data_IF_749113495424
#
_entry.id   IF_749113495424
#
_cell.length_a   1.000
_cell.length_b   1.000
_cell.length_c   1.000
_cell.angle_alpha   90.00
_cell.angle_beta   90.00
_cell.angle_gamma   90.00
#
_symmetry.space_group_name_H-M   'P 1'
#
loop_
_entity.id
_entity.type
_entity.pdbx_description
1 polymer ?
#
# COMPACT_ATOMS: atom_id res chain seq x y z
N UNK A 1 -28.33 -12.85 14.32
CA UNK A 1 -28.16 -13.52 12.92
C UNK A 1 -26.19 -13.33 12.63
N UNK A 2 -25.83 -14.47 12.29
CA UNK A 2 -24.35 -14.45 12.02
C UNK A 2 -24.04 -15.28 10.78
N UNK A 3 -22.78 -14.84 10.74
CA UNK A 3 -22.03 -15.20 8.95
C UNK A 3 -21.49 -16.40 9.17
N UNK A 4 -21.71 -17.17 8.35
CA UNK A 4 -20.54 -18.31 8.39
C UNK A 4 -19.42 -17.86 7.27
N UNK A 5 -17.87 -18.17 7.45
CA UNK A 5 -16.68 -17.65 7.18
C UNK A 5 -16.58 -18.38 6.33
N UNK A 6 -17.46 -19.74 5.51
CA UNK A 6 -17.37 -20.22 4.35
C UNK A 6 -18.79 -20.63 4.04
N UNK A 7 -19.04 -21.13 2.62
CA UNK A 7 -20.30 -21.74 2.41
C UNK A 7 -19.84 -23.50 2.48
N UNK A 8 -21.42 -24.03 3.02
CA UNK A 8 -21.36 -25.57 3.24
C UNK A 8 -22.69 -25.78 3.04
N UNK A 9 -22.69 -26.36 1.62
CA UNK A 9 -23.85 -26.51 0.38
C UNK A 9 -24.07 -28.58 0.89
N UNK A 10 -25.26 -28.58 1.27
CA UNK A 10 -25.23 -29.94 1.25
C UNK A 10 -24.93 -30.74 2.67
N UNK A 11 -23.93 -29.78 3.45
CA UNK A 11 -22.98 -30.10 4.72
C UNK A 11 -24.17 -29.27 5.85
N UNK A 12 -23.62 -29.85 7.10
CA UNK A 12 -24.24 -28.85 8.22
C UNK A 12 -23.43 -27.36 8.36
N UNK A 13 -24.29 -26.40 8.95
CA UNK A 13 -23.03 -25.17 8.94
C UNK A 13 -22.21 -25.37 10.31
N UNK A 14 -21.00 -24.71 9.85
CA UNK A 14 -19.83 -24.97 10.88
C UNK A 14 -20.68 -23.97 12.58
N UNK A 15 -19.99 -24.84 13.75
CA UNK A 15 -20.51 -24.22 14.81
C UNK A 15 -19.89 -22.50 15.20
N UNK A 16 -18.79 -22.40 14.60
CA UNK A 16 -18.68 -21.27 14.66
C UNK A 16 -19.21 -19.92 13.50
N UNK A 17 -19.40 -18.94 13.73
CA UNK A 17 -20.27 -17.90 12.57
C UNK A 17 -19.53 -16.47 13.10
N UNK A 18 -19.09 -15.42 12.38
CA UNK A 18 -19.28 -14.68 12.46
C UNK A 18 -20.45 -13.43 13.17
N UNK A 19 -19.88 -12.48 13.60
CA UNK A 19 -20.50 -11.89 14.19
C UNK A 19 -21.20 -10.59 13.61
N UNK A 20 -20.46 -10.01 12.24
CA UNK A 20 -20.42 -9.13 11.36
C UNK A 20 -19.68 -9.09 10.33
N UNK A 21 -19.36 -7.53 10.19
CA UNK A 21 -18.44 -6.95 9.34
C UNK A 21 -17.52 -5.85 10.15
N UNK A 22 -16.11 -5.75 10.24
CA UNK A 22 -15.59 -4.58 10.46
C UNK A 22 -15.88 -3.23 9.89
N UNK A 23 -16.04 -2.37 9.97
CA UNK A 23 -16.54 -0.94 8.99
C UNK A 23 -14.87 -0.89 8.60
N UNK A 24 -15.29 -0.45 7.44
CA UNK A 24 -13.93 0.29 6.37
C UNK A 24 -13.07 0.66 7.03
N UNK A 25 -11.95 1.43 6.68
CA UNK A 25 -11.36 2.33 6.79
C UNK A 25 -11.43 3.90 6.38
N UNK A 26 -10.99 4.70 6.76
CA UNK A 26 -11.15 6.26 6.50
C UNK A 26 -9.86 7.07 6.58
N UNK A 27 -9.41 7.86 5.81
CA UNK A 27 -8.09 8.42 5.28
C UNK A 27 -8.64 9.93 5.88
N UNK A 28 -7.37 10.60 7.03
CA UNK A 28 -7.69 12.26 6.35
C UNK A 28 -6.83 12.68 5.53
N UNK A 29 -6.31 11.93 5.14
CA UNK A 29 -5.42 12.49 3.31
C UNK A 29 -5.47 12.01 2.55
N UNK A 30 -6.26 12.22 1.16
CA UNK A 30 -5.87 10.86 -0.04
C UNK A 30 -4.82 11.49 -0.76
N UNK A 31 -4.42 9.74 -1.24
CA UNK A 31 -3.71 9.55 -2.37
C UNK A 31 -3.35 10.79 -3.39
N UNK A 32 -2.06 10.78 -3.54
CA UNK A 32 -1.09 12.16 -4.37
C UNK A 32 -0.06 12.60 -3.93
N UNK A 33 0.29 13.33 -4.41
CA UNK A 33 1.87 14.02 -4.74
C UNK A 33 1.27 15.12 -3.65
N UNK A 34 2.72 15.12 -3.10
CA UNK A 34 3.01 16.21 -2.08
C UNK A 34 4.04 16.70 -1.62
N UNK A 35 4.30 17.51 -1.04
CA UNK A 35 5.96 18.47 -1.27
C UNK A 35 6.38 18.68 0.57
N UNK A 36 5.13 18.71 1.41
CA UNK A 36 5.60 18.91 2.38
C UNK A 36 5.05 17.76 3.54
N UNK A 37 5.07 17.06 4.75
CA UNK A 37 5.19 16.41 5.17
C UNK A 37 3.71 16.55 6.05
N UNK A 38 2.45 15.78 6.42
CA UNK A 38 1.97 16.03 6.96
C UNK A 38 1.24 14.65 8.13
N UNK A 39 0.50 14.67 8.83
CA UNK A 39 -0.52 13.60 9.79
C UNK A 39 -1.52 13.01 9.11
N UNK A 40 -1.19 11.76 8.38
CA UNK A 40 -2.56 10.86 8.19
C UNK A 40 -3.33 10.44 9.40
N UNK A 41 -4.62 10.19 9.55
CA UNK A 41 -5.28 10.22 10.72
C UNK A 41 -6.18 9.12 9.86
N UNK A 42 -5.71 8.00 10.67
CA UNK A 42 -6.75 6.59 9.90
C UNK A 42 -8.02 6.13 11.06
N UNK A 43 -8.63 5.84 10.49
CA UNK A 43 -10.04 5.57 11.75
C UNK A 43 -10.90 3.92 10.96
N UNK A 44 -11.61 3.87 11.31
CA UNK A 44 -12.63 2.72 11.51
C UNK A 44 -14.15 3.09 12.72
N UNK A 45 -15.11 2.90 11.84
CA UNK A 45 -16.09 3.19 13.12
C UNK A 45 -16.81 1.63 14.06
N UNK A 46 -15.52 0.66 14.02
CA UNK A 46 -15.90 -0.59 14.52
C UNK A 46 -15.38 -0.28 15.92
N UNK A 47 -15.48 -0.26 16.82
CA UNK A 47 -15.35 -0.05 18.49
C UNK A 47 -14.53 -1.27 18.67
N UNK A 48 -13.01 -1.40 19.44
CA UNK A 48 -12.46 -2.19 19.76
C UNK A 48 -11.40 -2.89 18.35
N UNK A 49 -11.84 -2.65 17.65
CA UNK A 49 -11.22 -2.89 16.43
C UNK A 49 -9.41 -2.28 16.67
N UNK A 50 -8.43 -3.65 15.65
CA UNK A 50 -7.25 -2.94 15.24
C UNK A 50 -6.87 -2.73 14.24
N UNK A 51 -6.74 -1.69 13.96
CA UNK A 51 -5.86 -1.38 12.44
C UNK A 51 -4.39 -1.99 12.28
N UNK A 52 -4.10 -2.88 11.53
CA UNK A 52 -3.02 -3.25 10.81
C UNK A 52 -2.51 -2.71 9.69
N UNK A 53 -1.60 -2.01 9.43
CA UNK A 53 -0.72 -1.00 8.44
C UNK A 53 0.13 -1.81 7.81
N UNK A 54 0.54 -1.33 7.09
CA UNK A 54 1.96 -1.44 5.90
C UNK A 54 3.06 -0.13 5.36
N UNK A 55 3.50 0.38 5.18
CA UNK A 55 3.78 1.65 4.42
C UNK A 55 4.68 1.39 3.03
N UNK A 56 5.23 0.12 3.15
CA UNK A 56 5.98 -0.88 1.47
C UNK A 56 4.97 -1.12 0.59
N UNK A 57 3.85 -1.06 1.00
CA UNK A 57 2.78 -1.68 0.12
C UNK A 57 2.50 -3.04 -0.49
N UNK A 58 3.12 -3.66 0.42
CA UNK A 58 3.11 -4.91 1.17
C UNK A 58 1.66 -5.16 1.67
N UNK A 59 0.95 -6.32 1.60
CA UNK A 59 -0.13 -6.96 2.45
C UNK A 59 -0.28 -6.52 4.13
N UNK A 60 -1.11 -5.45 4.65
CA UNK A 60 -1.41 -6.24 5.43
C UNK A 60 -2.29 -6.87 6.60
N UNK A 61 -1.88 -7.74 7.34
CA UNK A 61 -2.06 -9.10 7.91
C UNK A 61 -1.96 -8.99 9.40
N UNK A 62 -2.33 -10.63 9.70
CA UNK A 62 -1.79 -11.44 11.05
C UNK A 62 -0.73 -11.04 11.19
N UNK A 63 0.07 -11.44 10.54
CA UNK A 63 1.62 -11.93 10.33
C UNK A 63 2.91 -10.69 9.85
N UNK A 64 1.90 -9.46 8.50
CA UNK A 64 2.64 -8.64 7.80
C UNK A 64 2.37 -7.40 8.79
N UNK A 65 2.74 -6.39 9.10
CA UNK A 65 2.43 -5.01 9.23
C UNK A 65 2.53 -4.86 10.47
N UNK A 66 2.03 -3.41 11.08
CA UNK A 66 1.95 -2.69 12.17
C UNK A 66 0.36 -2.87 12.69
N UNK A 67 0.33 -3.48 14.36
CA UNK A 67 -0.68 -3.09 14.59
C UNK A 67 -0.97 -2.34 15.60
N UNK A 68 -2.15 -1.56 15.57
CA UNK A 68 -2.40 -0.47 16.32
C UNK A 68 -4.12 -0.93 17.00
N UNK A 69 -4.30 -0.82 18.36
CA UNK A 69 -5.27 -1.22 18.62
C UNK A 69 -6.00 -0.64 19.39
N UNK A 70 -7.27 -0.32 19.22
CA UNK A 70 -7.99 0.80 19.75
C UNK A 70 -8.04 1.33 21.86
N UNK A 71 -7.77 2.28 22.21
CA UNK A 71 -7.66 2.51 23.73
C UNK A 71 -8.32 1.50 24.42
N UNK A 72 -9.99 1.60 24.31
CA UNK A 72 -10.89 0.39 24.62
C UNK A 72 -11.42 -0.62 24.17
N UNK A 73 -12.11 -1.66 24.53
CA UNK A 73 -13.09 -2.26 23.39
C UNK A 73 -14.21 -1.66 22.90
N UNK A 74 -14.80 -0.33 23.94
CA UNK A 74 -16.02 0.35 23.07
C UNK A 74 -15.71 1.48 22.43
N UNK A 75 -14.21 1.19 22.66
CA UNK A 75 -13.47 3.17 21.77
C UNK A 75 -12.98 2.01 20.11
N UNK A 76 -13.49 3.66 19.14
CA UNK A 76 -12.64 3.03 17.70
C UNK A 76 -11.45 3.54 18.03
N UNK A 77 -10.56 2.95 17.04
CA UNK A 77 -9.05 2.96 16.61
C UNK A 77 -9.10 4.40 15.84
N UNK A 78 -8.22 5.33 16.39
CA UNK A 78 -7.39 6.69 15.16
C UNK A 78 -6.00 6.57 15.76
N UNK A 79 -5.57 5.96 14.51
CA UNK A 79 -3.96 6.27 14.06
C UNK A 79 -3.68 7.53 13.38
N UNK A 80 -2.33 7.96 13.91
CA UNK A 80 -1.82 9.08 13.47
C UNK A 80 -0.29 8.73 12.74
N UNK A 81 -0.28 8.75 11.68
CA UNK A 81 1.19 8.89 10.47
C UNK A 81 1.50 9.85 10.39
N UNK A 82 2.79 10.08 10.68
CA UNK A 82 3.81 11.22 10.08
C UNK A 82 3.85 10.59 8.72
N UNK A 83 3.73 11.11 7.57
CA UNK A 83 4.08 11.11 6.52
C UNK A 83 4.93 12.12 5.21
N UNK A 84 6.32 11.70 5.52
CA UNK A 84 6.94 12.82 5.16
C UNK A 84 8.04 12.38 4.08
N UNK A 85 7.91 11.47 3.60
CA UNK A 85 8.61 10.29 2.09
C UNK A 85 7.18 9.71 1.29
N UNK A 86 7.95 10.05 0.10
CA UNK A 86 7.29 8.45 -0.97
C UNK A 86 6.80 7.33 -0.18
N UNK A 87 5.60 6.99 -0.30
CA UNK A 87 4.93 5.77 0.71
C UNK A 87 3.46 5.24 -0.07
N UNK A 88 3.47 3.76 0.06
CA UNK A 88 2.52 3.28 -0.21
C UNK A 88 1.83 2.49 1.36
N UNK A 89 0.73 3.57 2.10
CA UNK A 89 -0.26 3.21 3.09
C UNK A 89 -1.02 2.43 2.45
N UNK A 90 -0.94 0.97 2.84
CA UNK A 90 -1.79 0.43 3.10
C UNK A 90 -3.11 -0.59 4.69
N UNK A 91 -4.06 0.04 4.36
CA UNK A 91 -4.68 -0.24 6.17
C UNK A 91 -5.78 -1.30 5.89
N UNK A 92 -6.02 -2.49 7.00
CA UNK A 92 -7.00 -2.70 7.22
C UNK A 92 -7.65 -2.75 8.58
N UNK A 93 -8.88 -3.08 9.03
CA UNK A 93 -9.43 -3.30 10.29
C UNK A 93 -9.75 -4.48 10.60
N UNK A 94 -9.50 -4.78 11.79
CA UNK A 94 -9.74 -6.40 12.46
C UNK A 94 -10.38 -6.20 13.39
N UNK A 95 -11.31 -7.17 13.70
CA UNK A 95 -11.43 -7.16 15.38
C UNK A 95 -11.97 -9.39 15.26
N UNK A 96 -11.65 -9.59 16.50
CA UNK A 96 -12.09 -11.30 16.59
C UNK A 96 -13.66 -11.34 16.67
N UNK A 97 -13.81 -12.65 15.98
CA UNK A 97 -15.13 -12.84 15.63
C UNK A 97 -16.22 -12.43 14.41
N UNK A 98 -15.02 -11.07 13.69
CA UNK A 98 -15.42 -10.45 12.91
C UNK A 98 -14.76 -10.56 11.52
N UNK A 99 -15.47 -10.62 10.38
CA UNK A 99 -14.82 -10.62 9.03
C UNK A 99 -14.21 -9.08 9.11
N UNK A 100 -12.95 -9.30 8.80
CA UNK A 100 -12.34 -7.90 8.86
C UNK A 100 -12.57 -6.78 7.37
N UNK A 101 -12.04 -5.78 7.76
CA UNK A 101 -12.33 -4.71 6.49
C UNK A 101 -11.65 -5.41 5.15
N UNK A 102 -12.07 -4.63 4.04
CA UNK A 102 -11.15 -4.44 2.90
C UNK A 102 -9.65 -3.89 3.33
N UNK A 103 -8.99 -4.04 2.38
CA UNK A 103 -8.10 -3.47 2.54
C UNK A 103 -7.68 -2.28 1.57
N UNK A 104 -7.52 -0.93 2.54
CA UNK A 104 -7.46 0.18 1.87
C UNK A 104 -6.41 0.69 1.31
N UNK A 105 -5.71 1.21 0.50
CA UNK A 105 -4.37 1.89 -0.47
C UNK A 105 -4.84 3.18 -0.68
N UNK A 106 -3.60 4.21 -0.03
CA UNK A 106 -3.21 5.25 -0.57
C UNK A 106 -2.02 5.05 -0.64
N UNK A 107 -1.64 5.84 -1.66
CA UNK A 107 -0.06 6.24 -2.39
C UNK A 107 0.10 7.79 -2.37
N UNK A 108 0.95 7.91 -1.52
CA UNK A 108 1.56 9.37 -1.10
C UNK A 108 2.84 9.75 -1.97
N UNK A 109 3.35 10.81 -2.91
CA UNK A 109 4.18 10.49 -3.43
C UNK A 109 5.02 11.89 -3.78
N UNK A 110 6.52 12.07 -2.96
CA UNK A 110 6.69 13.09 -3.05
C UNK A 110 7.97 13.15 -4.08
N UNK A 111 7.79 14.04 -5.14
CA UNK A 111 8.46 14.56 -6.06
C UNK A 111 9.80 14.63 -5.67
N UNK A 112 10.28 15.26 -4.58
CA UNK A 112 11.69 15.43 -4.80
C UNK A 112 12.23 14.20 -4.14
N UNK A 113 11.89 12.75 -3.57
CA UNK A 113 11.97 11.94 -3.42
C UNK A 113 12.68 10.96 -4.71
N UNK A 114 11.22 11.40 -5.30
CA UNK A 114 11.61 10.58 -6.68
C UNK A 114 12.24 11.28 -7.55
N UNK A 115 12.83 12.42 -7.60
CA UNK A 115 14.16 12.85 -8.65
C UNK A 115 15.17 12.62 -7.85
N UNK A 116 15.40 12.66 -6.95
CA UNK A 116 16.61 11.82 -5.84
C UNK A 116 16.95 10.67 -5.86
N UNK A 117 15.95 10.09 -6.47
CA UNK A 117 16.05 8.62 -6.65
C UNK A 117 16.83 7.66 -7.13
N UNK A 118 18.27 6.85 -6.10
CA UNK A 118 19.45 6.62 -7.06
C UNK A 118 19.95 4.47 -7.27
N UNK A 119 18.27 4.33 -7.29
CA UNK A 119 18.00 2.88 -6.94
C UNK A 119 18.57 1.87 -5.79
N UNK A 120 19.02 2.80 -4.82
CA UNK A 120 19.68 1.81 -3.56
C UNK A 120 18.58 1.88 -2.65
N UNK A 121 18.48 0.78 -2.23
CA UNK A 121 17.10 -0.19 -1.55
C UNK A 121 15.74 -0.38 -1.98
N UNK A 122 16.09 -0.17 -3.08
CA UNK A 122 15.11 -0.58 -3.96
C UNK A 122 14.57 -1.96 -3.76
N UNK A 123 13.36 -2.85 -3.67
CA UNK A 123 12.71 -4.11 -3.23
C UNK A 123 13.21 -5.22 -3.95
N UNK A 124 13.84 -4.79 -5.35
CA UNK A 124 14.89 -6.28 -5.82
C UNK A 124 15.90 -5.52 -6.46
N UNK A 125 16.40 -6.95 -5.77
CA UNK A 125 17.84 -6.85 -5.79
C UNK A 125 18.56 -6.42 -7.89
N UNK A 126 19.63 -5.59 -8.00
CA UNK A 126 19.89 -5.45 -9.18
C UNK A 126 20.29 -6.53 -9.76
N UNK A 127 20.42 -7.62 -9.45
CA UNK A 127 21.17 -8.87 -10.05
C UNK A 127 19.65 -9.25 -10.69
N UNK A 128 18.04 -9.03 -10.28
CA UNK A 128 16.83 -9.56 -10.83
C UNK A 128 16.88 -9.32 -12.16
N UNK A 129 17.00 -9.48 -13.34
CA UNK A 129 17.11 -9.48 -14.86
C UNK A 129 15.60 -9.03 -15.03
N UNK A 130 15.51 -8.01 -15.69
CA UNK A 130 13.65 -8.00 -16.38
C UNK A 130 13.49 -8.71 -18.15
N UNK A 131 13.58 -10.04 -18.12
CA UNK A 131 14.05 -10.04 -19.57
C UNK A 131 15.44 -9.54 -19.41
N UNK A 132 16.07 -8.97 -20.96
CA UNK A 132 17.29 -9.10 -21.31
C UNK A 132 17.91 -7.74 -20.69
N UNK A 133 17.16 -6.76 -19.80
CA UNK A 133 17.30 -5.40 -18.94
C UNK A 133 17.82 -5.86 -17.69
N UNK A 134 18.47 -5.26 -17.16
CA UNK A 134 18.57 -4.87 -15.64
C UNK A 134 17.30 -4.08 -14.92
N UNK A 135 16.60 -4.36 -13.38
CA UNK A 135 15.89 -3.24 -13.42
C UNK A 135 16.36 -2.32 -13.29
N UNK A 136 16.10 -0.82 -13.87
CA UNK A 136 16.36 0.51 -13.55
C UNK A 136 15.71 1.49 -13.02
N UNK A 137 15.74 1.63 -11.56
CA UNK A 137 14.49 2.48 -10.48
C UNK A 137 15.23 3.46 -10.43
N UNK A 138 16.98 3.89 -10.58
CA UNK A 138 17.13 5.22 -10.54
C UNK A 138 16.47 6.67 -11.47
N UNK A 139 16.62 7.65 -11.06
CA UNK A 139 16.75 8.61 -12.35
C UNK A 139 17.84 9.29 -12.92
N UNK A 140 17.66 8.96 -13.92
CA UNK A 140 18.82 9.24 -15.08
C UNK A 140 19.81 11.13 -14.31
N UNK A 141 20.67 10.55 -14.18
CA UNK A 141 21.46 11.80 -13.25
C UNK A 141 21.74 12.60 -15.02
N UNK A 142 21.65 12.47 -16.05
CA UNK A 142 21.91 12.81 -17.33
C UNK A 142 20.56 14.23 -17.37
N UNK A 143 19.43 13.45 -16.92
CA UNK A 143 18.36 14.42 -16.82
C UNK A 143 18.39 15.33 -15.37
N UNK A 144 18.39 14.78 -14.32
CA UNK A 144 18.06 15.23 -13.24
C UNK A 144 19.18 16.45 -12.80
N UNK A 145 20.26 16.00 -13.29
CA UNK A 145 21.48 17.05 -13.46
C UNK A 145 22.00 17.73 -14.38
N UNK A 146 21.56 17.59 -15.52
CA UNK A 146 21.32 18.71 -16.40
C UNK A 146 22.36 20.02 -16.59
N UNK A 147 23.27 20.39 -17.22
CA UNK A 147 23.46 21.32 -17.12
C UNK A 147 22.66 22.46 -17.46
N UNK A 148 21.84 22.22 -19.21
CA UNK A 148 20.71 23.68 -18.90
C UNK A 148 19.40 22.97 -18.26
N UNK A 149 19.01 24.37 -16.94
CA UNK A 149 17.84 24.14 -16.35
C UNK A 149 16.38 23.88 -17.41
N UNK A 150 16.68 23.85 -18.59
CA UNK A 150 15.36 23.46 -18.80
C UNK A 150 14.65 22.22 -19.27
N UNK A 151 15.77 21.29 -19.16
CA UNK A 151 15.59 20.14 -19.33
C UNK A 151 15.95 19.56 -18.27
N UNK A 152 16.22 20.12 -17.01
CA UNK A 152 15.99 19.12 -15.80
C UNK A 152 14.35 19.45 -15.42
N UNK A 153 14.07 17.66 -15.08
CA UNK A 153 12.58 17.98 -14.77
C UNK A 153 12.27 18.95 -13.27
N UNK A 154 11.10 19.83 -13.55
CA UNK A 154 10.76 20.19 -12.37
C UNK A 154 9.84 19.23 -11.54
N UNK A 155 9.23 19.36 -10.09
CA UNK A 155 8.34 19.03 -9.34
C UNK A 155 6.77 19.45 -10.16
N UNK A 156 6.65 20.21 -10.69
CA UNK A 156 5.95 21.36 -11.62
C UNK A 156 5.12 19.96 -12.75
N UNK A 157 6.10 19.25 -13.25
CA UNK A 157 5.93 18.24 -14.07
C UNK A 157 5.15 17.10 -14.42
N UNK A 158 5.46 16.57 -12.28
CA UNK A 158 4.19 15.27 -12.07
C UNK A 158 3.25 16.13 -11.82
N UNK A 159 2.91 17.13 -12.08
CA UNK A 159 1.04 17.92 -12.15
C UNK A 159 0.66 17.67 -13.61
N UNK A 160 1.51 17.53 -14.64
CA UNK A 160 1.54 17.97 -15.84
C UNK A 160 0.81 17.02 -16.60
N UNK A 161 0.97 15.68 -16.00
CA UNK A 161 0.68 14.25 -16.52
C UNK A 161 -0.33 13.18 -15.71
N UNK A 162 -1.13 13.11 -16.13
CA UNK A 162 -2.07 11.53 -15.34
C UNK A 162 -0.89 10.65 -14.89
N UNK A 163 -1.12 10.47 -13.31
CA UNK A 163 -0.42 9.13 -13.22
C UNK A 163 -1.26 8.09 -12.45
N UNK A 164 -1.11 7.00 -12.53
CA UNK A 164 -1.16 5.78 -12.35
C UNK A 164 -0.25 4.98 -11.22
N UNK A 165 -1.21 4.82 -10.20
CA UNK A 165 -0.38 3.67 -8.93
C UNK A 165 -0.63 2.52 -9.00
N UNK A 166 0.25 1.68 -9.11
CA UNK A 166 -0.07 0.11 -9.33
C UNK A 166 0.31 -0.61 -8.08
N UNK A 167 -0.63 -1.03 -7.11
CA UNK A 167 -0.18 -1.12 -6.20
C UNK A 167 -0.50 -2.89 -6.38
N UNK A 168 0.61 -4.18 -6.05
CA UNK A 168 0.28 -5.56 -5.83
C UNK A 168 1.56 -6.51 -5.73
N UNK A 169 1.12 -7.56 -4.84
CA UNK A 169 2.32 -8.13 -4.19
C UNK A 169 3.37 -9.02 -5.45
N UNK A 170 3.91 -8.76 -5.19
CA UNK A 170 5.44 -8.89 -5.86
C UNK A 170 5.60 -10.28 -6.50
N UNK A 171 4.97 -11.11 -6.30
CA UNK A 171 4.79 -12.47 -6.89
C UNK A 171 4.05 -12.34 -7.55
N UNK A 172 3.22 -11.46 -8.26
CA UNK A 172 2.05 -11.18 -8.64
C UNK A 172 2.61 -10.37 -9.90
N UNK A 173 3.36 -9.96 -9.82
CA UNK A 173 3.98 -8.74 -10.62
C UNK A 173 5.35 -9.21 -11.45
N UNK A 174 5.91 -9.94 -10.40
CA UNK A 174 7.56 -10.22 -10.49
C UNK A 174 8.05 -11.45 -10.67
N UNK A 175 7.15 -12.51 -9.84
CA UNK A 175 6.97 -14.31 -9.66
C UNK A 175 7.06 -14.69 -10.70
N UNK A 176 7.82 -16.03 -11.09
CA UNK A 176 7.40 -17.20 -12.09
C UNK A 176 6.15 -16.84 -13.04
N UNK A 177 4.79 -16.61 -12.46
CA UNK A 177 3.68 -17.00 -12.91
C UNK A 177 3.32 -14.97 -13.21
N UNK A 178 4.17 -14.45 -12.43
CA UNK A 178 3.91 -12.72 -12.58
C UNK A 178 3.22 -12.05 -14.11
N UNK A 179 2.57 -10.89 -14.07
CA UNK A 179 2.62 -9.89 -15.46
C UNK A 179 3.99 -9.93 -16.36
N UNK A 180 4.50 -9.17 -15.60
CA UNK A 180 5.82 -8.90 -16.08
C UNK A 180 6.83 -10.05 -16.74
N UNK A 181 7.07 -10.86 -16.18
CA UNK A 181 7.77 -12.33 -16.35
C UNK A 181 7.12 -13.25 -17.12
N UNK A 182 5.45 -13.19 -17.26
CA UNK A 182 4.99 -14.43 -17.86
C UNK A 182 4.73 -13.58 -19.18
N UNK A 183 4.63 -12.25 -19.61
CA UNK A 183 4.39 -11.69 -20.69
C UNK A 183 6.06 -11.72 -21.47
N UNK A 184 6.85 -12.51 -21.31
CA UNK A 184 8.26 -12.27 -21.70
C UNK A 184 8.76 -13.87 -22.41
N UNK A 185 7.65 -14.57 -22.74
CA UNK A 185 7.61 -16.27 -22.96
C UNK A 185 7.33 -16.59 -24.15
N UNK A 186 7.17 -15.33 -25.73
CA UNK A 186 6.73 -15.47 -26.77
C UNK A 186 7.93 -15.65 -27.66
#
# INVERSE_FOLDING_TARGET
>A
FGFFPSPSPGEANPLSYLEGFVADTRFSVDRGFYREAFVCTVTTQTPGATLVYTTDGTLPGARNGVAFQAASPESAPELKLEIGTTATLRVMAMKENMEPSNIDTQTYVFPDDVLAQDGVGAPYAQSMRWGHAGPDWAMDPKITQHADPEIRPEITDFYRLPSLSIVMDFEDMFGTGGIYIAGQSV
#
